data_IF_746582264284
#
_entry.id   IF_746582264284
#
_cell.length_a   1.000
_cell.length_b   1.000
_cell.length_c   1.000
_cell.angle_alpha   90.00
_cell.angle_beta   90.00
_cell.angle_gamma   90.00
#
_symmetry.space_group_name_H-M   'P 1'
#
loop_
_entity.id
_entity.type
_entity.pdbx_description
1 polymer ?
#
# COMPACT_ATOMS: atom_id res chain seq x y z
N UNK A 1 -13.37 9.35 -19.36
CA UNK A 1 -13.89 10.10 -20.91
C UNK A 1 -13.32 9.60 -22.32
N UNK A 2 -12.34 10.50 -22.39
CA UNK A 2 -11.03 10.59 -23.41
C UNK A 2 -10.45 9.15 -23.40
N UNK A 3 -10.03 8.54 -22.08
CA UNK A 3 -9.33 7.46 -22.24
C UNK A 3 -10.58 6.07 -21.69
N UNK A 4 -11.79 6.35 -22.24
CA UNK A 4 -12.98 5.27 -22.14
C UNK A 4 -13.03 4.82 -21.08
N UNK A 5 -12.78 5.18 -19.59
CA UNK A 5 -12.93 5.46 -18.45
C UNK A 5 -13.90 5.76 -18.24
N UNK A 6 -14.92 5.89 -17.34
CA UNK A 6 -15.07 6.25 -16.29
C UNK A 6 -15.02 7.27 -15.24
N UNK A 7 -15.16 8.32 -15.05
CA UNK A 7 -14.22 8.81 -14.07
C UNK A 7 -14.84 8.74 -12.28
N UNK A 8 -13.75 8.39 -11.49
CA UNK A 8 -14.26 8.26 -10.50
C UNK A 8 -14.68 9.33 -9.16
N UNK A 9 -14.28 10.39 -9.66
CA UNK A 9 -14.75 11.60 -9.26
C UNK A 9 -14.74 12.87 -10.33
N UNK A 10 -15.41 14.19 -10.14
CA UNK A 10 -15.66 15.07 -10.69
C UNK A 10 -15.01 16.62 -10.28
N UNK A 11 -14.09 16.94 -10.70
CA UNK A 11 -13.52 18.73 -10.31
C UNK A 11 -14.40 19.36 -11.11
N UNK A 12 -15.21 20.21 -10.38
CA UNK A 12 -15.62 21.43 -11.31
C UNK A 12 -14.93 22.88 -10.93
N UNK A 13 -14.78 23.73 -11.99
CA UNK A 13 -13.96 24.91 -12.32
C UNK A 13 -15.33 25.56 -12.38
N UNK A 14 -14.95 26.74 -11.81
CA UNK A 14 -16.27 28.26 -12.32
C UNK A 14 -15.07 29.26 -12.42
N UNK A 15 -16.00 30.68 -13.22
CA UNK A 15 -15.68 31.81 -12.54
C UNK A 15 -16.26 32.83 -11.23
N UNK A 16 -17.22 31.85 -10.77
CA UNK A 16 -17.91 32.25 -9.67
C UNK A 16 -17.38 32.31 -8.50
N UNK A 17 -17.07 33.82 -7.69
CA UNK A 17 -16.15 33.18 -6.44
C UNK A 17 -17.28 32.50 -5.06
N UNK A 18 -16.33 32.29 -4.72
CA UNK A 18 -17.04 31.13 -3.21
C UNK A 18 -18.20 31.34 -3.16
N UNK A 19 -18.36 33.17 -2.76
CA UNK A 19 -19.76 33.54 -2.12
C UNK A 19 -20.96 33.23 -3.15
N UNK A 20 -20.80 33.66 -3.84
CA UNK A 20 -21.91 33.14 -5.34
C UNK A 20 -22.03 31.75 -5.82
N UNK A 21 -21.61 30.85 -5.26
CA UNK A 21 -21.47 29.71 -5.26
C UNK A 21 -22.53 28.79 -4.58
N UNK A 22 -22.36 29.35 -2.93
CA UNK A 22 -23.18 29.25 -1.83
C UNK A 22 -24.32 29.88 -1.62
N UNK A 23 -24.42 31.24 -2.81
CA UNK A 23 -26.19 31.75 -2.77
C UNK A 23 -26.78 30.49 -4.17
N UNK A 24 -26.27 30.22 -4.77
CA UNK A 24 -27.15 29.31 -5.73
C UNK A 24 -27.23 27.93 -4.83
N UNK A 25 -26.43 26.98 -3.99
CA UNK A 25 -26.51 25.73 -3.96
C UNK A 25 -26.76 25.98 -2.11
N UNK A 26 -27.98 25.40 -2.11
CA UNK A 26 -28.87 25.22 -0.86
C UNK A 26 -27.92 24.88 0.30
N UNK A 27 -26.72 23.61 0.25
CA UNK A 27 -26.06 22.97 1.06
C UNK A 27 -24.58 23.05 0.68
N UNK A 28 -23.76 23.81 1.46
CA UNK A 28 -22.74 23.90 0.82
C UNK A 28 -21.42 23.76 2.60
N UNK A 29 -20.25 23.10 2.21
CA UNK A 29 -19.22 23.17 3.22
C UNK A 29 -17.99 23.86 2.70
N UNK A 30 -17.25 24.61 3.60
CA UNK A 30 -16.20 25.29 3.15
C UNK A 30 -14.94 24.53 3.49
N UNK A 31 -14.53 23.68 2.36
CA UNK A 31 -13.25 22.34 2.61
C UNK A 31 -12.44 23.48 2.40
N UNK A 32 -12.20 24.14 1.36
CA UNK A 32 -10.61 25.35 0.92
C UNK A 32 -11.27 26.56 0.51
N UNK A 33 -11.79 27.21 1.18
CA UNK A 33 -12.48 28.64 0.37
C UNK A 33 -11.37 29.67 0.60
N UNK A 34 -10.32 29.78 1.57
CA UNK A 34 -9.28 30.35 0.87
C UNK A 34 -8.55 29.83 0.08
N UNK A 35 -8.58 29.16 -0.70
CA UNK A 35 -8.00 28.63 -2.29
C UNK A 35 -9.02 28.52 -2.99
N UNK A 36 -10.77 29.32 -3.12
CA UNK A 36 -11.42 29.65 -3.67
C UNK A 36 -12.50 28.58 -4.38
N UNK A 37 -12.25 26.83 -3.10
CA UNK A 37 -12.85 25.87 -2.98
C UNK A 37 -13.82 25.70 -2.29
N UNK A 38 -14.74 25.39 -2.64
CA UNK A 38 -16.31 25.00 -1.69
C UNK A 38 -17.06 23.74 -1.78
N UNK A 39 -17.36 22.88 -1.27
CA UNK A 39 -18.02 21.56 -1.53
C UNK A 39 -19.50 22.04 -1.79
N UNK A 40 -20.39 21.34 -2.90
CA UNK A 40 -21.48 21.40 -2.91
C UNK A 40 -21.81 20.07 -3.02
N UNK A 41 -23.20 20.21 -1.52
CA UNK A 41 -23.73 18.69 -1.00
C UNK A 41 -25.42 18.30 -2.34
N UNK A 42 -25.00 17.54 -3.00
CA UNK A 42 -25.93 16.76 -3.38
C UNK A 42 -26.54 15.37 -3.29
N UNK A 43 -27.67 15.68 -2.41
CA UNK A 43 -28.11 14.91 -1.46
C UNK A 43 -26.82 14.02 -0.61
N UNK A 44 -26.55 12.62 -0.78
CA UNK A 44 -25.21 12.40 0.46
C UNK A 44 -23.74 12.55 -0.15
N UNK A 45 -24.04 12.68 -1.90
CA UNK A 45 -22.71 13.14 -2.69
C UNK A 45 -22.28 14.82 -2.30
N UNK A 46 -20.89 14.96 -1.94
CA UNK A 46 -20.23 15.88 -2.54
C UNK A 46 -19.37 16.71 -3.47
N UNK A 47 -19.47 17.79 -4.03
CA UNK A 47 -18.77 17.92 -5.02
C UNK A 47 -18.08 19.02 -4.93
N UNK A 48 -16.60 18.72 -5.42
CA UNK A 48 -15.78 20.34 -4.96
C UNK A 48 -16.14 21.30 -6.16
N UNK A 49 -16.47 22.79 -6.22
CA UNK A 49 -16.49 23.72 -6.56
C UNK A 49 -15.28 24.87 -6.55
N UNK A 50 -14.35 24.99 -7.82
CA UNK A 50 -13.89 25.89 -7.50
C UNK A 50 -13.06 27.27 -8.32
N UNK A 51 -13.42 28.05 -7.50
CA UNK A 51 -13.09 29.25 -8.24
C UNK A 51 -11.94 28.89 -9.37
N UNK A 52 -11.84 30.10 -10.83
CA UNK A 52 -10.78 30.43 -11.42
C UNK A 52 -9.87 31.04 -10.89
N UNK A 53 -8.66 30.70 -10.57
CA UNK A 53 -7.60 31.62 -9.67
C UNK A 53 -6.12 31.21 -10.40
N UNK A 54 -5.41 32.80 -10.39
CA UNK A 54 -3.84 32.50 -10.66
C UNK A 54 -3.47 32.38 -8.93
N UNK A 55 -2.67 31.35 -9.02
CA UNK A 55 -1.19 31.26 -7.99
C UNK A 55 -0.72 32.48 -7.72
N UNK A 56 -0.22 33.28 -6.59
CA UNK A 56 1.08 34.27 -6.55
C UNK A 56 2.34 33.09 -6.44
N UNK A 57 3.59 33.93 -5.97
CA UNK A 57 5.05 33.60 -6.11
C UNK A 57 4.37 32.16 -4.96
N UNK A 58 5.33 31.28 -4.85
CA UNK A 58 5.78 30.23 -4.37
C UNK A 58 7.11 30.12 -3.15
N UNK A 59 6.56 30.63 -1.51
CA UNK A 59 7.90 30.68 -0.84
C UNK A 59 8.18 29.79 -0.21
N UNK A 60 6.90 28.36 0.20
CA UNK A 60 7.08 27.31 0.95
C UNK A 60 7.46 26.05 -0.30
N UNK A 61 7.16 26.70 -1.50
CA UNK A 61 7.38 25.15 -2.27
C UNK A 61 6.54 24.37 -2.37
N UNK A 62 5.10 24.69 -1.80
CA UNK A 62 3.72 24.23 -1.62
C UNK A 62 2.49 24.83 -2.11
N UNK A 63 2.46 26.25 -0.89
CA UNK A 63 1.27 27.12 -1.13
C UNK A 63 1.64 28.36 -1.59
N UNK A 64 1.15 29.09 -2.56
CA UNK A 64 1.01 30.53 -2.92
C UNK A 64 0.81 31.28 -1.83
N UNK A 65 1.66 32.17 -1.77
CA UNK A 65 1.57 33.34 -0.92
C UNK A 65 0.37 33.56 -0.93
N UNK A 66 -0.51 34.79 -2.32
CA UNK A 66 -1.39 35.23 -3.05
C UNK A 66 -2.14 34.33 -3.48
N UNK A 67 -3.39 34.19 -3.30
CA UNK A 67 -4.72 33.68 -5.04
C UNK A 67 -5.14 34.83 -5.11
N UNK A 68 -5.24 35.07 -6.41
CA UNK A 68 -6.00 35.91 -7.11
C UNK A 68 -7.27 35.33 -7.90
N UNK A 69 -8.13 35.85 -7.67
CA UNK A 69 -9.59 34.79 -8.38
C UNK A 69 -9.72 35.59 -9.69
N UNK A 70 -9.83 35.10 -10.47
CA UNK A 70 -9.83 35.34 -12.16
C UNK A 70 -11.10 34.60 -13.09
N UNK A 71 -11.61 35.45 -14.18
CA UNK A 71 -13.13 35.19 -14.93
C UNK A 71 -12.32 34.47 -16.10
N UNK A 72 -11.38 34.33 -15.79
CA UNK A 72 -10.42 33.64 -17.53
C UNK A 72 -9.84 31.97 -16.75
N UNK A 73 -10.44 31.13 -17.24
CA UNK A 73 -10.34 29.39 -17.37
C UNK A 73 -8.84 29.59 -17.95
N UNK A 74 -8.02 30.11 -18.67
CA UNK A 74 -7.16 29.63 -19.60
C UNK A 74 -5.93 30.12 -18.50
N UNK A 75 -6.15 30.95 -17.47
CA UNK A 75 -5.44 31.30 -16.55
C UNK A 75 -5.22 30.46 -15.36
N UNK A 76 -6.29 29.42 -15.35
CA UNK A 76 -6.71 28.76 -14.21
C UNK A 76 -6.07 27.32 -14.50
N UNK A 77 -6.13 26.76 -15.80
CA UNK A 77 -5.76 25.87 -16.39
C UNK A 77 -3.95 26.05 -16.45
N UNK A 78 -3.43 27.27 -17.00
CA UNK A 78 -1.84 27.18 -17.15
C UNK A 78 -1.35 26.73 -15.75
N UNK A 79 -2.08 26.94 -14.72
CA UNK A 79 -1.42 26.84 -13.34
C UNK A 79 -0.94 25.12 -13.03
N UNK A 80 -1.82 24.80 -13.72
CA UNK A 80 -1.77 22.74 -13.43
C UNK A 80 -0.53 22.33 -13.43
N UNK A 81 -0.14 20.90 -13.33
CA UNK A 81 1.14 20.19 -13.35
C UNK A 81 1.08 19.84 -14.91
N UNK A 82 0.28 19.28 -15.52
CA UNK A 82 0.56 18.79 -16.63
C UNK A 82 -0.66 18.85 -17.61
N UNK A 83 -0.16 18.66 -18.82
CA UNK A 83 -0.79 18.87 -20.36
C UNK A 83 -2.58 18.51 -20.16
N UNK A 84 -2.51 16.65 -19.77
CA UNK A 84 -3.41 15.91 -19.94
C UNK A 84 -4.65 16.56 -18.45
N UNK A 85 -4.23 17.09 -17.61
CA UNK A 85 -4.62 17.70 -16.54
C UNK A 85 -5.18 19.10 -16.23
N UNK A 86 -4.70 20.06 -17.87
CA UNK A 86 -4.76 21.32 -18.05
C UNK A 86 -6.05 21.42 -19.20
N UNK A 87 -7.15 20.72 -19.11
CA UNK A 87 -8.54 20.37 -19.83
C UNK A 87 -9.68 20.80 -18.76
N UNK A 88 -10.63 21.51 -19.76
CA UNK A 88 -11.75 21.58 -19.01
C UNK A 88 -12.72 21.16 -20.18
N UNK A 89 -14.35 20.62 -19.92
CA UNK A 89 -15.24 20.27 -20.54
C UNK A 89 -16.71 20.75 -20.34
N UNK A 90 -17.34 21.90 -21.06
CA UNK A 90 -18.65 22.36 -20.98
C UNK A 90 -19.38 21.80 -21.95
N UNK A 91 -20.97 21.33 -21.41
CA UNK A 91 -21.67 21.26 -22.58
C UNK A 91 -21.80 22.01 -23.37
N UNK A 92 -21.80 23.67 -22.89
CA UNK A 92 -21.99 24.71 -24.20
C UNK A 92 -21.39 25.08 -24.63
N UNK A 93 -20.03 24.78 -24.22
CA UNK A 93 -18.86 25.52 -24.87
C UNK A 93 -17.75 24.18 -25.60
N UNK A 94 -18.24 23.00 -25.69
CA UNK A 94 -17.07 22.18 -25.84
C UNK A 94 -16.13 21.87 -24.61
N UNK A 95 -15.12 21.33 -25.55
CA UNK A 95 -13.88 20.88 -24.66
C UNK A 95 -12.90 22.15 -24.75
N UNK A 96 -12.54 22.09 -23.86
CA UNK A 96 -11.24 23.68 -23.83
C UNK A 96 -10.13 22.89 -23.22
N UNK A 97 -9.23 23.03 -24.56
CA UNK A 97 -7.74 22.42 -24.49
C UNK A 97 -6.87 23.39 -24.87
N UNK A 98 -6.23 24.54 -24.58
CA UNK A 98 -5.22 25.12 -24.55
C UNK A 98 -4.11 24.70 -24.41
N UNK A 99 -3.31 23.77 -24.32
CA UNK A 99 -1.95 22.84 -23.71
C UNK A 99 -1.28 22.38 -24.74
N UNK A 100 -2.35 21.74 -25.36
CA UNK A 100 -2.12 20.35 -26.01
C UNK A 100 -2.30 18.69 -24.88
N UNK A 101 -3.18 19.31 -24.41
CA UNK A 101 -3.62 18.06 -23.33
C UNK A 101 -4.44 16.58 -23.94
N UNK A 102 -5.21 17.01 -25.14
CA UNK A 102 -5.81 16.35 -26.19
C UNK A 102 -4.76 14.78 -26.81
N UNK A 103 -3.71 16.01 -27.58
CA UNK A 103 -2.78 15.46 -28.31
C UNK A 103 -1.93 14.52 -27.36
N UNK A 104 -1.21 15.10 -26.20
CA UNK A 104 -0.65 14.70 -25.21
C UNK A 104 -1.42 13.28 -24.81
N UNK A 105 -2.35 12.99 -24.41
CA UNK A 105 -3.12 11.78 -24.15
C UNK A 105 -3.21 10.61 -25.46
N UNK A 106 -3.63 11.33 -26.50
CA UNK A 106 -3.44 10.22 -27.54
C UNK A 106 -2.04 9.76 -28.01
N UNK A 107 -1.16 10.02 -27.67
CA UNK A 107 0.52 10.04 -28.09
C UNK A 107 1.06 9.25 -26.64
N UNK A 108 0.37 9.20 -25.53
CA UNK A 108 0.80 8.40 -24.40
C UNK A 108 1.84 9.33 -23.26
N UNK A 109 1.43 10.64 -23.79
CA UNK A 109 2.58 11.75 -22.80
C UNK A 109 2.51 12.17 -22.04
N UNK A 110 2.86 12.37 -20.54
CA UNK A 110 3.26 13.26 -19.81
C UNK A 110 4.10 14.50 -19.84
N UNK A 111 3.46 15.56 -20.13
CA UNK A 111 4.24 16.77 -20.19
C UNK A 111 3.62 18.27 -19.56
N UNK A 112 4.56 18.52 -18.40
CA UNK A 112 4.67 19.78 -18.07
C UNK A 112 3.64 21.20 -18.56
N UNK A 113 2.55 21.74 -18.11
CA UNK A 113 1.85 22.94 -18.62
C UNK A 113 3.38 24.06 -18.18
N UNK A 114 3.42 24.73 -19.56
CA UNK A 114 4.18 25.46 -20.12
C UNK A 114 5.86 25.23 -19.78
N UNK A 115 6.97 26.24 -18.61
CA UNK A 115 7.78 25.36 -18.20
C UNK A 115 8.11 24.50 -17.10
N UNK A 116 9.34 23.31 -17.46
CA UNK A 116 9.19 22.40 -16.52
C UNK A 116 9.84 22.99 -14.93
N UNK A 117 10.84 23.58 -15.59
CA UNK A 117 11.35 23.91 -14.18
C UNK A 117 11.00 24.60 -13.32
N UNK A 118 10.24 25.82 -13.77
CA UNK A 118 9.20 26.55 -13.32
C UNK A 118 8.05 25.62 -12.47
N UNK A 119 7.31 25.10 -13.21
CA UNK A 119 6.52 24.25 -12.40
C UNK A 119 6.76 23.42 -11.36
N UNK A 120 7.77 22.84 -11.39
CA UNK A 120 8.71 22.21 -10.46
C UNK A 120 9.69 22.46 -9.24
N UNK A 121 9.84 24.00 -9.38
CA UNK A 121 10.01 24.61 -8.68
C UNK A 121 9.10 25.06 -7.79
N UNK A 122 7.96 25.21 -8.18
CA UNK A 122 6.83 26.16 -7.24
C UNK A 122 6.22 24.99 -6.53
N UNK A 123 6.20 23.75 -6.91
CA UNK A 123 5.65 22.67 -6.26
C UNK A 123 6.76 21.28 -6.38
N UNK A 124 7.77 21.01 -5.99
CA UNK A 124 8.43 19.82 -6.14
C UNK A 124 7.94 18.24 -6.18
N UNK A 125 6.93 18.26 -5.21
CA UNK A 125 6.29 17.02 -5.33
C UNK A 125 5.61 16.54 -6.66
N UNK A 126 5.30 17.97 -7.50
CA UNK A 126 5.21 17.88 -9.19
C UNK A 126 5.84 16.58 -10.03
N UNK A 127 7.18 16.60 -9.49
CA UNK A 127 8.16 15.44 -10.22
C UNK A 127 8.16 13.89 -9.78
N UNK A 128 7.46 13.86 -8.35
CA UNK A 128 6.97 12.27 -7.85
C UNK A 128 5.69 12.17 -8.99
N UNK A 129 4.74 13.29 -8.95
CA UNK A 129 3.07 12.65 -9.53
C UNK A 129 3.75 12.55 -10.94
N UNK A 130 4.40 13.41 -11.74
CA UNK A 130 4.62 13.04 -13.15
C UNK A 130 5.18 11.48 -13.32
N UNK A 131 6.15 10.74 -12.49
CA UNK A 131 6.41 9.84 -12.39
C UNK A 131 5.44 8.42 -12.08
N UNK A 132 4.29 8.88 -11.17
CA UNK A 132 2.90 7.93 -10.91
C UNK A 132 2.04 8.56 -11.76
N UNK A 133 1.73 9.49 -12.83
CA UNK A 133 0.61 9.48 -13.77
C UNK A 133 0.94 8.68 -14.89
N UNK A 134 2.61 8.80 -14.69
CA UNK A 134 3.06 7.80 -15.89
C UNK A 134 2.92 6.55 -15.57
N UNK A 135 3.17 6.18 -13.91
CA UNK A 135 2.88 4.91 -13.92
C UNK A 135 1.26 4.27 -13.86
N UNK A 136 0.46 5.19 -13.64
CA UNK A 136 -1.25 4.75 -13.37
C UNK A 136 -1.55 4.29 -15.20
N UNK A 137 -0.93 5.52 -16.24
CA UNK A 137 -1.39 5.73 -17.67
C UNK A 137 -0.66 4.55 -18.53
N UNK A 138 0.45 4.44 -18.31
CA UNK A 138 1.38 3.56 -18.95
C UNK A 138 2.13 4.46 -20.00
N UNK A 139 2.36 5.90 -19.86
CA UNK A 139 2.34 6.96 -20.68
C UNK A 139 3.95 7.05 -20.17
N UNK A 140 4.89 7.75 -21.50
CA UNK A 140 6.04 8.07 -21.26
C UNK A 140 6.10 9.61 -20.59
N UNK A 141 7.04 10.54 -20.28
CA UNK A 141 7.53 11.37 -20.02
C UNK A 141 8.48 12.30 -21.08
N UNK A 142 7.68 13.30 -21.31
CA UNK A 142 8.60 13.74 -22.13
C UNK A 142 9.93 14.86 -22.03
N UNK A 143 10.82 14.61 -22.88
CA UNK A 143 12.16 14.47 -22.45
C UNK A 143 12.67 16.26 -21.74
N UNK A 144 11.91 17.05 -21.99
CA UNK A 144 12.34 18.15 -21.23
C UNK A 144 12.05 18.03 -20.11
N UNK A 145 10.73 17.69 -19.85
CA UNK A 145 9.80 17.12 -18.43
C UNK A 145 10.74 16.24 -17.41
N UNK A 146 11.59 15.23 -18.52
CA UNK A 146 12.20 14.38 -17.77
C UNK A 146 13.47 15.04 -16.91
N UNK A 147 13.86 15.78 -17.88
CA UNK A 147 15.14 16.34 -17.68
C UNK A 147 15.27 17.69 -16.16
N UNK A 148 14.01 18.05 -16.14
CA UNK A 148 14.11 19.31 -15.46
C UNK A 148 13.05 18.11 -13.72
N UNK A 149 12.56 17.10 -13.55
CA UNK A 149 12.55 15.79 -12.57
C UNK A 149 14.32 16.01 -12.43
N UNK A 150 15.24 15.28 -13.03
CA UNK A 150 16.59 15.38 -12.44
C UNK A 150 16.85 16.62 -11.78
N UNK A 151 16.37 17.74 -12.65
CA UNK A 151 17.19 18.80 -12.15
C UNK A 151 16.81 19.67 -10.99
N UNK A 152 15.53 19.42 -10.60
CA UNK A 152 14.30 19.87 -9.29
C UNK A 152 14.44 18.61 -8.32
N UNK A 153 15.39 17.50 -8.69
CA UNK A 153 15.30 16.42 -7.50
C UNK A 153 15.73 16.89 -6.08
N UNK A 154 16.71 17.89 -6.29
CA UNK A 154 16.92 18.15 -4.51
C UNK A 154 15.92 19.06 -3.97
N UNK A 155 15.33 19.49 -4.51
CA UNK A 155 14.02 20.42 -3.89
C UNK A 155 13.04 19.95 -3.18
N UNK A 156 13.11 18.25 -3.20
CA UNK A 156 12.15 17.28 -2.47
C UNK A 156 12.10 16.74 -1.19
N UNK A 157 13.31 17.70 -0.62
CA UNK A 157 14.19 18.17 0.52
C UNK A 157 12.97 18.67 1.75
N UNK A 158 12.01 19.76 0.64
CA UNK A 158 11.01 20.76 1.63
C UNK A 158 9.50 20.46 1.15
N UNK A 159 9.68 18.83 0.99
CA UNK A 159 7.89 18.17 0.42
C UNK A 159 8.27 17.05 2.04
N UNK A 160 6.97 17.72 2.86
CA UNK A 160 6.12 16.74 3.74
C UNK A 160 6.55 15.29 3.18
N UNK A 161 7.09 14.72 4.40
CA UNK A 161 7.22 12.93 4.10
C UNK A 161 5.51 12.09 3.94
N UNK A 162 4.22 13.19 4.40
CA UNK A 162 2.90 12.76 4.43
C UNK A 162 2.60 12.55 2.95
N UNK A 163 2.87 14.00 1.93
CA UNK A 163 2.46 14.14 0.67
C UNK A 163 3.62 12.99 -0.19
N UNK A 164 4.90 13.07 0.34
CA UNK A 164 5.76 12.28 -0.77
C UNK A 164 4.73 10.14 -0.24
N UNK A 165 5.33 10.30 0.42
CA UNK A 165 4.66 8.34 1.08
C UNK A 165 2.57 8.40 -0.09
N UNK A 166 2.04 9.50 0.15
CA UNK A 166 0.93 9.35 -0.86
C UNK A 166 1.05 9.11 -2.32
N UNK A 167 2.19 10.00 -2.95
CA UNK A 167 2.24 9.49 -4.17
C UNK A 167 3.05 8.56 -4.36
N UNK A 168 4.19 7.67 -3.43
CA UNK A 168 4.86 6.47 -3.36
C UNK A 168 3.92 5.30 -3.86
N UNK A 169 2.79 5.65 -2.94
CA UNK A 169 1.41 4.61 -2.70
C UNK A 169 0.80 4.59 -3.60
N UNK A 170 0.06 5.64 -4.35
CA UNK A 170 -0.28 5.58 -5.80
C UNK A 170 -0.05 5.23 -7.14
N UNK A 171 1.39 5.24 -6.64
CA UNK A 171 2.37 5.02 -7.94
C UNK A 171 2.54 3.40 -7.91
N UNK A 172 2.62 2.42 -6.95
CA UNK A 172 2.88 1.54 -6.26
C UNK A 172 1.36 0.46 -6.84
N UNK A 173 0.29 1.21 -6.38
CA UNK A 173 -0.86 1.03 -6.34
C UNK A 173 -1.27 1.45 -7.88
N UNK A 174 -0.70 1.61 -8.82
CA UNK A 174 -1.27 1.69 -10.30
C UNK A 174 -0.74 0.40 -11.26
N UNK A 175 -0.92 0.39 -12.52
CA UNK A 175 -1.12 -0.76 -13.66
C UNK A 175 0.11 -1.37 -13.98
N UNK A 176 0.84 0.11 -13.65
CA UNK A 176 2.76 -0.33 -13.61
C UNK A 176 3.40 -0.16 -12.30
N UNK A 177 3.51 -0.34 -11.54
CA UNK A 177 4.25 -0.22 -10.06
C UNK A 177 5.79 -0.43 -10.30
N UNK A 178 5.86 -1.28 -11.10
CA UNK A 178 7.42 -1.12 -11.53
C UNK A 178 8.18 0.52 -12.20
N UNK A 179 7.76 0.98 -12.35
CA UNK A 179 7.81 2.67 -12.77
C UNK A 179 8.32 3.08 -11.45
N UNK A 180 8.11 2.58 -10.06
CA UNK A 180 9.06 3.08 -9.04
C UNK A 180 10.92 2.89 -9.15
N UNK A 181 11.23 1.91 -9.94
CA UNK A 181 12.50 2.30 -10.52
C UNK A 181 12.74 3.75 -11.20
N UNK A 182 11.58 4.40 -11.35
CA UNK A 182 11.96 5.17 -11.60
C UNK A 182 12.63 6.83 -10.85
N UNK A 183 11.84 6.71 -9.45
CA UNK A 183 12.24 7.40 -8.50
C UNK A 183 13.95 7.24 -8.20
N UNK A 184 14.46 5.93 -8.60
CA UNK A 184 15.65 5.95 -8.34
C UNK A 184 16.59 6.08 -9.76
N UNK A 185 16.44 6.21 -11.04
CA UNK A 185 16.97 6.60 -12.41
C UNK A 185 16.88 8.25 -12.29
N UNK A 186 16.21 8.43 -11.70
CA UNK A 186 15.79 10.43 -11.45
C UNK A 186 16.54 10.80 -10.71
N UNK A 187 17.45 10.04 -9.56
CA UNK A 187 17.96 10.72 -8.81
C UNK A 187 17.25 11.11 -7.80
N UNK A 188 16.06 11.19 -7.33
CA UNK A 188 14.67 11.41 -6.78
C UNK A 188 14.69 10.73 -5.55
N UNK A 189 15.02 9.15 -5.25
CA UNK A 189 15.13 8.13 -4.34
C UNK A 189 16.15 8.90 -2.67
N UNK A 190 17.20 9.68 -2.96
CA UNK A 190 17.98 10.07 -1.77
C UNK A 190 16.95 11.32 -1.04
N UNK A 191 16.72 12.06 -2.03
CA UNK A 191 15.94 12.85 -1.19
C UNK A 191 14.53 12.91 -0.82
N UNK A 192 13.46 11.51 -1.19
CA UNK A 192 12.78 10.87 -0.75
C UNK A 192 13.08 10.16 0.61
N UNK A 193 14.15 9.73 0.98
CA UNK A 193 14.62 9.35 2.31
C UNK A 193 16.22 8.14 2.23
N UNK A 194 17.08 9.07 3.40
CA UNK A 194 18.10 8.18 3.00
C UNK A 194 17.50 6.43 3.09
N UNK A 195 17.15 6.31 4.32
CA UNK A 195 16.43 4.56 4.56
C UNK A 195 15.64 4.08 2.85
N UNK A 196 15.10 4.83 2.54
CA UNK A 196 14.55 4.50 1.33
C UNK A 196 15.19 4.21 0.24
N UNK A 197 16.21 5.17 -0.23
CA UNK A 197 16.94 5.46 -0.74
C UNK A 197 17.89 4.24 -0.50
N UNK A 198 18.90 4.06 0.39
CA UNK A 198 19.49 2.91 0.93
C UNK A 198 18.73 1.45 0.61
N UNK A 199 17.78 1.02 0.79
CA UNK A 199 16.88 0.58 0.22
C UNK A 199 17.80 -0.31 -1.17
N UNK A 200 17.78 0.00 -1.73
CA UNK A 200 18.59 -0.40 -2.72
C UNK A 200 19.34 0.17 -4.10
N UNK A 201 19.91 1.13 -3.64
CA UNK A 201 21.38 1.80 -3.78
C UNK A 201 22.28 1.08 -3.75
N UNK A 202 22.68 0.41 -4.81
CA UNK A 202 23.93 -0.49 -5.23
C UNK A 202 25.71 0.56 -5.51
N UNK A 203 26.16 -0.02 -5.38
CA UNK A 203 27.61 0.74 -5.89
C UNK A 203 27.69 1.08 -7.34
N UNK A 204 28.13 2.43 -7.74
CA UNK A 204 28.08 2.67 -9.16
C UNK A 204 26.82 2.82 -9.86
N UNK A 205 25.80 3.37 -9.14
CA UNK A 205 24.40 3.75 -9.82
C UNK A 205 23.47 2.49 -10.66
N UNK A 206 23.92 1.38 -9.88
CA UNK A 206 22.87 0.25 -10.54
C UNK A 206 22.05 -0.04 -9.35
N UNK A 207 20.98 0.23 -9.40
CA UNK A 207 19.84 -0.11 -8.81
C UNK A 207 19.23 -1.29 -8.86
N UNK A 208 18.92 -2.25 -7.77
CA UNK A 208 18.93 -3.38 -7.57
C UNK A 208 17.32 -3.86 -6.94
N UNK A 209 16.39 -2.36 -7.74
CA UNK A 209 15.09 -2.30 -7.57
C UNK A 209 14.37 -3.56 -7.75
N UNK A 210 13.70 -4.66 -7.02
CA UNK A 210 12.57 -5.58 -7.41
C UNK A 210 11.45 -5.26 -8.53
N UNK A 211 11.02 -5.80 -9.35
CA UNK A 211 10.39 -5.90 -10.17
C UNK A 211 9.32 -6.20 -8.92
N UNK A 212 8.06 -5.74 -9.44
CA UNK A 212 6.43 -5.98 -9.17
C UNK A 212 5.95 -6.79 -9.93
N UNK A 213 5.91 -7.96 -9.49
CA UNK A 213 4.72 -9.10 -10.50
C UNK A 213 3.32 -8.16 -10.29
N UNK A 214 2.79 -8.08 -11.98
CA UNK A 214 1.78 -8.03 -12.37
C UNK A 214 0.37 -8.82 -11.51
N UNK A 215 0.43 -9.94 -11.14
CA UNK A 215 -0.45 -10.50 -10.25
C UNK A 215 -0.51 -10.50 -8.81
N UNK A 216 0.15 -9.40 -8.46
CA UNK A 216 0.31 -9.26 -6.81
C UNK A 216 -1.09 -8.13 -6.46
N UNK A 217 -2.03 -8.57 -5.98
CA UNK A 217 -3.41 -7.06 -5.88
C UNK A 217 -2.93 -5.69 -5.72
N UNK A 218 -3.10 -4.94 -6.37
CA UNK A 218 -3.23 -3.53 -5.90
C UNK A 218 -3.77 -3.12 -4.64
N UNK A 219 -3.39 -4.13 -3.59
CA UNK A 219 -3.69 -3.31 -2.15
C UNK A 219 -2.38 -3.31 -1.14
N UNK A 220 -2.44 -1.80 -0.75
CA UNK A 220 -1.35 -1.35 -0.10
C UNK A 220 0.10 -1.86 0.20
N UNK A 221 -1.28 -2.85 1.34
CA UNK A 221 0.20 -3.28 2.42
C UNK A 221 0.91 -4.65 1.38
N UNK A 222 0.16 -5.42 0.53
CA UNK A 222 0.56 -5.66 -0.56
C UNK A 222 1.65 -5.79 -1.71
N UNK A 223 1.45 -4.43 -2.09
CA UNK A 223 2.58 -3.57 -3.19
C UNK A 223 3.61 -3.24 -2.44
N UNK A 224 3.68 -2.38 -0.93
CA UNK A 224 4.73 -2.17 -0.22
C UNK A 224 5.70 -3.50 -0.10
N UNK A 225 4.81 -4.29 0.33
CA UNK A 225 5.76 -5.57 0.85
C UNK A 225 6.44 -6.19 -0.66
N UNK A 226 5.55 -6.60 -1.84
CA UNK A 226 6.43 -6.89 -3.09
C UNK A 226 7.23 -5.72 -3.13
N UNK A 227 7.67 -4.76 -2.89
CA UNK A 227 8.31 -3.74 -3.16
C UNK A 227 9.74 -3.86 -1.84
N UNK A 228 9.52 -4.32 -0.79
CA UNK A 228 10.02 -4.07 0.03
C UNK A 228 10.99 -5.59 0.46
N UNK A 229 10.57 -6.44 -0.31
CA UNK A 229 10.71 -8.20 0.06
C UNK A 229 12.06 -8.76 0.27
N UNK A 230 12.90 -7.64 -0.48
CA UNK A 230 14.29 -8.17 -0.39
C UNK A 230 15.08 -7.41 1.16
N UNK A 231 14.54 -6.77 1.47
CA UNK A 231 14.62 -5.63 3.00
C UNK A 231 15.19 -6.69 3.70
N UNK A 232 15.38 -6.96 4.97
CA UNK A 232 14.82 -7.19 6.33
C UNK A 232 13.70 -6.31 6.72
N UNK A 233 12.83 -7.72 7.82
CA UNK A 233 11.64 -6.70 8.16
C UNK A 233 11.49 -5.62 9.36
N UNK A 234 12.67 -5.79 9.49
CA UNK A 234 13.04 -4.51 10.61
C UNK A 234 13.46 -2.98 9.76
N UNK A 235 14.46 -3.61 8.57
CA UNK A 235 14.74 -2.16 7.62
C UNK A 235 13.24 -1.83 6.82
N UNK A 236 12.12 -2.38 6.47
CA UNK A 236 11.01 -2.45 5.44
C UNK A 236 9.94 -1.34 6.68
N UNK A 237 10.12 -1.90 8.07
CA UNK A 237 9.15 -1.28 9.08
C UNK A 237 9.87 0.42 9.16
N UNK A 238 11.18 0.01 8.62
CA UNK A 238 11.83 1.98 9.69
C UNK A 238 11.87 2.42 8.65
N UNK A 239 12.16 2.09 7.05
CA UNK A 239 11.54 2.84 5.98
C UNK A 239 10.00 3.43 5.93
N UNK A 240 9.11 2.47 6.42
CA UNK A 240 7.70 2.70 6.11
C UNK A 240 7.60 4.01 7.32
N UNK A 241 7.91 3.76 8.42
CA UNK A 241 8.10 4.34 9.92
C UNK A 241 8.17 6.24 9.41
N UNK A 242 9.73 6.04 8.24
CA UNK A 242 10.63 7.28 8.14
C UNK A 242 9.28 7.95 7.09
N UNK A 243 8.70 7.41 6.01
CA UNK A 243 7.60 7.66 5.59
C UNK A 243 6.54 8.05 5.66
N UNK A 244 5.85 8.15 7.15
CA UNK A 244 5.01 8.02 7.83
C UNK A 244 3.65 7.54 7.56
N UNK A 245 3.85 6.26 7.30
CA UNK A 245 2.70 5.41 7.13
C UNK A 245 2.06 5.17 8.28
N UNK A 246 1.27 4.71 8.32
CA UNK A 246 -0.11 3.99 9.26
C UNK A 246 1.04 3.18 10.03
N UNK A 247 0.78 2.95 11.38
CA UNK A 247 0.73 1.41 12.05
C UNK A 247 0.33 0.16 11.32
N UNK A 248 -1.05 0.51 11.06
CA UNK A 248 -1.61 -1.17 10.07
C UNK A 248 -0.54 -1.43 9.15
N UNK A 249 -0.57 -0.25 8.05
CA UNK A 249 0.39 -0.95 7.07
C UNK A 249 1.86 -1.60 7.39
N UNK A 250 2.17 -0.92 8.53
CA UNK A 250 3.84 -0.99 8.88
C UNK A 250 3.85 -2.68 9.26
N UNK A 251 2.93 -2.77 10.42
CA UNK A 251 2.65 -4.34 10.90
C UNK A 251 2.47 -5.10 9.61
N UNK A 252 1.64 -5.09 8.51
CA UNK A 252 1.26 -6.00 7.58
C UNK A 252 2.15 -5.89 6.94
N UNK A 253 2.57 -5.05 6.29
CA UNK A 253 4.38 -5.34 5.32
C UNK A 253 5.24 -5.99 5.90
N UNK A 254 5.84 -5.40 7.73
CA UNK A 254 6.69 -6.09 8.40
C UNK A 254 6.68 -7.41 8.22
N UNK A 255 5.14 -7.94 8.78
CA UNK A 255 4.68 -9.63 8.64
C UNK A 255 4.97 -10.22 7.46
N UNK A 256 4.69 -9.64 6.42
CA UNK A 256 4.58 -9.85 4.81
C UNK A 256 6.39 -10.51 4.75
N UNK A 257 6.55 -8.96 5.12
CA UNK A 257 8.49 -9.37 4.37
C UNK A 257 9.16 -10.29 5.10
N UNK A 258 8.83 -10.10 6.70
CA UNK A 258 9.62 -11.36 7.16
C UNK A 258 9.04 -12.85 7.31
N UNK A 259 8.32 -13.08 6.90
CA UNK A 259 7.18 -14.52 6.60
C UNK A 259 7.77 -14.83 4.93
N UNK A 260 7.48 -14.02 4.52
CA UNK A 260 7.75 -14.32 2.61
C UNK A 260 9.27 -15.14 2.72
N UNK A 261 9.71 -14.93 3.18
CA UNK A 261 11.28 -15.68 3.09
C UNK A 261 11.59 -16.93 3.26
N UNK A 262 9.99 -17.38 4.38
CA UNK A 262 10.08 -18.84 5.15
C UNK A 262 9.28 -19.92 4.29
N UNK A 263 9.55 -20.98 4.19
CA UNK A 263 8.75 -22.00 4.03
C UNK A 263 7.04 -22.05 4.70
N UNK A 264 6.06 -21.48 4.43
CA UNK A 264 4.31 -21.88 5.18
C UNK A 264 4.35 -23.34 5.00
N UNK A 265 4.27 -23.44 6.30
CA UNK A 265 3.96 -25.07 6.59
C UNK A 265 5.01 -26.37 7.30
N UNK A 266 6.23 -25.53 7.73
CA UNK A 266 7.29 -25.76 7.64
C UNK A 266 7.47 -25.53 9.43
N UNK A 267 7.76 -26.45 10.21
CA UNK A 267 8.53 -25.76 11.59
C UNK A 267 10.08 -25.44 11.40
N UNK A 268 9.83 -24.24 12.59
CA UNK A 268 11.28 -23.47 12.18
C UNK A 268 12.67 -23.80 13.20
N UNK A 269 12.54 -24.86 13.30
CA UNK A 269 13.66 -25.96 13.91
C UNK A 269 14.08 -26.75 12.95
N UNK A 270 13.44 -26.33 11.42
CA UNK A 270 13.99 -27.44 10.54
C UNK A 270 14.60 -26.25 9.05
N UNK A 271 14.85 -25.34 9.45
CA UNK A 271 15.03 -23.98 8.88
C UNK A 271 16.50 -24.07 7.98
N UNK A 272 17.55 -24.67 9.26
CA UNK A 272 18.69 -24.83 8.75
C UNK A 272 19.20 -25.59 7.91
N UNK A 273 17.92 -26.93 7.63
CA UNK A 273 18.41 -28.18 6.72
C UNK A 273 17.53 -28.03 5.03
N UNK A 274 17.08 -26.48 5.08
CA UNK A 274 15.78 -26.38 3.91
C UNK A 274 16.17 -26.93 2.47
N UNK A 275 17.85 -26.85 2.45
CA UNK A 275 18.01 -27.11 0.81
C UNK A 275 17.43 -28.45 0.16
N UNK A 276 17.38 -29.13 1.55
CA UNK A 276 17.55 -30.73 0.96
C UNK A 276 16.20 -31.20 1.52
N UNK A 277 14.98 -30.28 2.04
CA UNK A 277 13.67 -30.80 2.19
C UNK A 277 12.72 -30.74 0.83
N UNK A 278 13.06 -29.77 -0.08
CA UNK A 278 12.02 -29.68 -1.66
C UNK A 278 12.91 -30.96 -2.04
N UNK A 279 14.27 -31.47 -2.27
CA UNK A 279 14.50 -32.89 -2.66
C UNK A 279 13.45 -34.33 -1.83
N UNK A 280 13.49 -34.14 -0.84
CA UNK A 280 12.64 -35.03 0.13
C UNK A 280 11.36 -35.43 0.07
N UNK A 281 10.70 -34.31 -1.08
CA UNK A 281 9.27 -34.85 -1.56
C UNK A 281 8.59 -34.77 -0.76
N UNK A 282 8.31 -34.26 0.66
CA UNK A 282 7.96 -33.60 2.35
C UNK A 282 6.73 -33.03 1.80
N UNK A 283 5.60 -33.42 1.90
CA UNK A 283 4.29 -32.76 1.95
C UNK A 283 3.57 -31.80 2.96
N UNK A 284 3.12 -30.95 2.57
CA UNK A 284 2.92 -30.01 3.97
C UNK A 284 1.65 -30.72 4.95
N UNK A 285 1.87 -30.43 6.35
CA UNK A 285 1.33 -31.29 6.86
C UNK A 285 0.19 -30.17 7.37
N UNK A 286 -1.03 -31.13 8.03
CA UNK A 286 -2.41 -30.27 8.29
C UNK A 286 -1.89 -29.60 9.90
N UNK A 287 -1.11 -30.03 10.31
CA UNK A 287 -0.42 -29.68 11.84
C UNK A 287 0.54 -28.40 11.96
N UNK A 288 1.11 -28.43 10.97
CA UNK A 288 1.81 -26.99 10.45
C UNK A 288 1.31 -25.80 9.69
N UNK A 289 0.08 -26.08 9.14
CA UNK A 289 -0.61 -25.25 8.34
C UNK A 289 -1.22 -24.61 9.76
N UNK A 290 -1.76 -25.42 10.65
CA UNK A 290 -3.09 -24.73 11.74
C UNK A 290 -1.68 -23.84 12.30
N UNK A 291 -0.58 -24.62 12.38
CA UNK A 291 0.50 -23.89 13.27
C UNK A 291 0.51 -22.32 13.16
N UNK A 292 0.83 -22.41 11.36
CA UNK A 292 1.06 -21.34 10.38
C UNK A 292 0.08 -20.60 10.46
N UNK A 293 -1.32 -20.94 10.77
CA UNK A 293 -2.14 -19.82 10.90
C UNK A 293 -2.16 -19.40 12.04
N UNK A 294 -2.01 -19.90 12.64
CA UNK A 294 -2.22 -19.58 14.35
C UNK A 294 -1.57 -18.47 14.72
N UNK A 295 -0.44 -18.13 14.02
CA UNK A 295 0.62 -16.85 14.20
C UNK A 295 0.36 -15.49 13.90
N UNK A 296 -1.16 -15.63 12.66
CA UNK A 296 -1.21 -14.04 12.12
C UNK A 296 -3.02 -14.34 12.23
N UNK A 297 -3.33 -13.00 11.69
CA UNK A 297 -4.75 -12.71 11.10
C UNK A 297 -5.05 -13.28 10.30
N UNK A 298 -6.29 -13.98 10.01
CA UNK A 298 -6.75 -14.76 8.73
C UNK A 298 -6.77 -14.14 7.42
N UNK A 299 -6.71 -12.67 7.52
CA UNK A 299 -6.67 -12.22 6.20
C UNK A 299 -5.08 -11.98 5.62
N UNK A 300 -4.38 -11.68 7.12
CA UNK A 300 -3.00 -11.59 6.28
C UNK A 300 -2.51 -13.30 5.90
N UNK A 301 -2.96 -14.27 6.80
CA UNK A 301 -1.94 -15.36 6.02
C UNK A 301 -2.55 -15.57 3.97
N UNK A 302 -3.90 -15.19 4.11
CA UNK A 302 -3.99 -15.15 2.51
C UNK A 302 -3.31 -14.29 2.05
N UNK A 303 -3.01 -13.02 2.69
CA UNK A 303 -2.32 -12.40 1.35
C UNK A 303 -0.63 -12.23 1.73
N UNK A 304 -0.21 -13.40 2.45
CA UNK A 304 1.14 -14.04 2.50
C UNK A 304 1.29 -14.80 1.46
N UNK A 305 0.20 -16.19 1.34
CA UNK A 305 -0.11 -16.90 0.19
C UNK A 305 -0.02 -16.57 -1.23
N UNK A 306 -0.96 -15.47 -1.52
CA UNK A 306 -0.59 -14.46 -2.75
C UNK A 306 0.16 -14.05 -3.08
N UNK A 307 1.27 -13.23 -2.43
CA UNK A 307 2.44 -12.43 -2.04
C UNK A 307 3.04 -13.95 -2.78
N UNK A 308 4.03 -14.96 -2.17
CA UNK A 308 4.34 -16.36 -2.83
C UNK A 308 4.15 -16.81 -3.51
N UNK A 309 2.82 -16.99 -3.88
CA UNK A 309 2.54 -17.46 -5.52
C UNK A 309 2.28 -16.61 -6.30
N UNK A 310 2.67 -15.15 -6.25
CA UNK A 310 2.89 -14.35 -7.27
C UNK A 310 4.36 -14.00 -7.39
N UNK A 311 5.05 -14.38 -6.57
CA UNK A 311 6.66 -14.45 -6.65
C UNK A 311 6.70 -15.07 -7.12
N UNK A 312 6.74 -16.49 -6.48
CA UNK A 312 6.62 -17.65 -7.26
C UNK A 312 6.57 -18.02 -8.92
N UNK A 313 5.39 -17.76 -9.23
CA UNK A 313 5.10 -17.89 -10.64
C UNK A 313 6.12 -16.63 -11.29
N UNK A 314 6.41 -15.54 -11.18
CA UNK A 314 7.29 -14.70 -11.83
C UNK A 314 8.65 -14.95 -11.79
N UNK A 315 9.22 -15.93 -10.67
CA UNK A 315 10.53 -16.24 -10.91
C UNK A 315 10.42 -18.24 -11.53
N UNK A 316 9.39 -17.82 -12.12
CA UNK A 316 9.43 -19.61 -12.53
C UNK A 316 9.46 -20.36 -11.66
N UNK A 317 9.10 -20.57 -10.60
CA UNK A 317 9.26 -21.45 -9.31
C UNK A 317 8.56 -22.69 -9.41
N UNK A 318 8.22 -23.48 -10.03
CA UNK A 318 7.38 -24.54 -10.53
C UNK A 318 7.45 -25.54 -9.11
N UNK A 319 8.44 -25.72 -8.50
CA UNK A 319 8.22 -26.56 -6.90
C UNK A 319 7.64 -25.96 -5.97
N UNK A 320 8.05 -24.53 -5.71
CA UNK A 320 7.49 -23.53 -4.80
C UNK A 320 5.74 -23.25 -5.12
N UNK A 321 5.85 -23.14 -6.23
CA UNK A 321 4.14 -23.16 -6.79
C UNK A 321 3.26 -24.80 -6.65
N UNK A 322 3.50 -25.84 -6.56
CA UNK A 322 3.19 -27.04 -5.57
C UNK A 322 2.69 -26.98 -4.73
N UNK A 323 3.62 -26.82 -4.04
CA UNK A 323 3.44 -26.69 -2.60
C UNK A 323 2.91 -25.27 -1.59
N UNK A 324 2.73 -23.96 -2.59
CA UNK A 324 2.07 -23.53 -2.27
C UNK A 324 0.09 -23.48 -2.41
N UNK A 325 -0.35 -24.24 -3.28
CA UNK A 325 -1.36 -24.56 -3.96
C UNK A 325 -1.70 -25.98 -2.97
N UNK A 326 -0.79 -26.92 -2.60
CA UNK A 326 -1.28 -27.50 -1.65
C UNK A 326 -1.61 -27.30 -0.26
N UNK A 327 -0.78 -26.26 0.03
CA UNK A 327 -1.06 -25.12 1.29
C UNK A 327 -2.61 -24.64 1.55
N UNK A 328 -2.45 -23.87 0.34
CA UNK A 328 -3.84 -23.00 0.05
C UNK A 328 -5.42 -24.24 0.04
N UNK A 329 -4.86 -25.66 -0.42
CA UNK A 329 -6.01 -26.53 -0.02
C UNK A 329 -5.92 -27.37 1.10
N UNK A 330 -5.21 -27.44 1.77
CA UNK A 330 -5.33 -27.32 3.07
C UNK A 330 -5.66 -26.74 3.96
N UNK A 331 -5.06 -25.18 3.68
CA UNK A 331 -6.37 -23.89 4.54
C UNK A 331 -7.56 -23.95 4.64
N UNK A 332 -7.94 -24.10 3.03
CA UNK A 332 -9.66 -24.32 2.67
C UNK A 332 -9.87 -25.80 3.39
N UNK A 333 -9.48 -26.51 3.46
CA UNK A 333 -9.86 -27.95 4.28
C UNK A 333 -10.31 -27.86 5.91
N UNK A 334 -9.23 -26.86 6.68
CA UNK A 334 -9.28 -26.91 7.76
C UNK A 334 -10.15 -25.78 7.71
N UNK A 335 -10.43 -24.58 7.00
CA UNK A 335 -11.53 -23.74 7.33
C UNK A 335 -13.08 -23.84 7.19
N UNK A 336 -13.16 -25.49 6.25
CA UNK A 336 -14.30 -25.94 5.97
C UNK A 336 -14.47 -26.61 7.93
N UNK A 337 -13.35 -27.31 7.72
CA UNK A 337 -13.50 -28.17 8.96
C UNK A 337 -14.04 -27.15 10.41
N UNK A 338 -13.69 -26.31 10.48
CA UNK A 338 -13.85 -25.08 11.78
C UNK A 338 -12.98 -25.49 12.58
N UNK A 339 -11.73 -26.10 11.72
CA UNK A 339 -10.17 -26.76 13.03
C UNK A 339 -10.22 -25.29 13.91
N UNK A 340 -9.65 -25.62 15.32
CA UNK A 340 -9.05 -24.41 16.05
C UNK A 340 -7.81 -24.02 15.81
N UNK A 341 -7.75 -22.76 15.37
CA UNK A 341 -6.23 -22.14 15.29
C UNK A 341 -5.86 -21.06 15.84
N UNK A 342 -6.94 -20.72 17.05
CA UNK A 342 -6.62 -19.64 18.11
C UNK A 342 -7.26 -19.86 19.40
N UNK A 343 -6.83 -18.83 20.69
CA UNK A 343 -7.07 -19.02 21.57
C UNK A 343 -8.72 -18.75 21.61
N UNK A 344 -9.12 -18.33 20.98
CA UNK A 344 -10.54 -17.82 20.51
C UNK A 344 -11.50 -19.03 20.62
N UNK A 345 -10.88 -19.68 19.78
CA UNK A 345 -11.67 -21.02 18.95
C UNK A 345 -11.50 -22.22 19.87
N UNK A 346 -10.39 -22.13 20.83
CA UNK A 346 -10.58 -23.34 22.01
C UNK A 346 -11.56 -23.37 23.02
N UNK A 347 -11.96 -24.85 23.49
CA UNK A 347 -12.85 -25.21 24.02
C UNK A 347 -12.75 -24.55 25.31
N UNK A 348 -12.02 -24.55 25.85
CA UNK A 348 -11.48 -23.87 26.91
C UNK A 348 -11.17 -22.39 27.46
N UNK A 349 -11.68 -21.76 28.57
CA UNK A 349 -11.18 -20.54 28.62
C UNK A 349 -10.16 -20.15 29.79
N UNK A 350 -9.93 -19.19 30.24
CA UNK A 350 -8.92 -18.63 31.02
C UNK A 350 -10.06 -18.92 32.73
N UNK A 351 -11.05 -18.67 32.26
CA UNK A 351 -11.41 -19.00 33.75
C UNK A 351 -11.88 -20.57 34.03
N UNK A 352 -12.48 -21.10 32.91
CA UNK A 352 -12.24 -22.80 33.11
C UNK A 352 -11.01 -23.29 33.45
N UNK A 353 -9.66 -22.76 33.25
CA UNK A 353 -8.14 -23.07 33.49
C UNK A 353 -8.25 -22.65 34.67
N UNK A 354 -8.39 -21.64 35.45
CA UNK A 354 -8.35 -21.37 37.04
C UNK A 354 -9.60 -21.91 37.64
N UNK A 355 -10.84 -22.25 37.26
CA UNK A 355 -11.69 -23.46 37.97
C UNK A 355 -10.75 -24.13 38.15
N UNK A 356 -10.11 -25.52 36.92
CA UNK A 356 -9.40 -26.65 37.28
C UNK A 356 -7.71 -26.63 38.59
N UNK A 357 -7.88 -24.91 39.03
CA UNK A 357 -6.73 -24.69 40.14
C UNK A 357 -5.30 -24.43 39.41
N UNK A 358 -5.55 -23.87 38.19
CA UNK A 358 -4.25 -23.12 37.70
C UNK A 358 -4.36 -21.72 38.34
N UNK A 359 -2.79 -21.23 39.26
CA UNK A 359 -3.18 -19.54 39.44
C UNK A 359 -2.89 -18.57 38.66
N UNK A 360 -3.63 -17.03 39.01
CA UNK A 360 -4.28 -16.23 37.93
C UNK A 360 -2.80 -15.73 37.63
N UNK A 361 -2.97 -15.46 36.39
CA UNK A 361 -1.57 -14.89 35.50
C UNK A 361 -0.84 -15.67 34.60
N UNK A 362 0.32 -14.82 34.59
CA UNK A 362 0.85 -15.55 33.36
C UNK A 362 1.21 -17.20 33.40
N UNK A 363 0.49 -18.16 34.08
CA UNK A 363 0.65 -19.68 33.97
C UNK A 363 -1.09 -19.72 33.49
N UNK A 364 -1.78 -19.10 33.65
CA UNK A 364 -3.11 -19.22 32.95
C UNK A 364 -2.72 -18.87 31.14
N UNK A 365 -1.88 -17.77 30.72
CA UNK A 365 -1.68 -17.89 29.60
C UNK A 365 -1.05 -19.07 28.74
N UNK A 366 0.05 -19.22 29.53
CA UNK A 366 1.24 -20.27 29.24
C UNK A 366 0.54 -21.50 28.98
N UNK A 367 -0.58 -22.28 30.10
CA UNK A 367 -0.94 -22.82 29.92
C UNK A 367 -2.52 -23.21 28.77
N UNK A 368 -2.73 -22.06 28.60
CA UNK A 368 -3.66 -22.10 27.57
C UNK A 368 -3.35 -22.09 25.96
N UNK A 369 -1.73 -21.64 26.11
CA UNK A 369 -0.86 -21.62 24.97
C UNK A 369 -0.49 -22.97 24.99
N UNK A 370 0.17 -23.74 25.61
CA UNK A 370 -0.19 -25.36 25.60
C UNK A 370 -1.10 -26.32 25.16
N UNK A 371 -2.15 -26.06 25.87
CA UNK A 371 -3.28 -26.62 25.13
C UNK A 371 -3.49 -26.12 23.57
N UNK A 372 -3.31 -24.83 23.24
CA UNK A 372 -3.51 -24.79 21.93
C UNK A 372 -2.59 -25.31 20.84
N UNK A 373 -1.59 -25.69 21.34
CA UNK A 373 -0.66 -26.41 20.68
C UNK A 373 -1.18 -27.84 20.60
N UNK A 374 -1.05 -28.25 21.62
CA UNK A 374 -1.63 -29.67 21.66
C UNK A 374 -3.15 -29.62 20.40
N UNK A 375 -3.88 -29.13 20.65
CA UNK A 375 -5.26 -29.06 19.72
C UNK A 375 -4.72 -28.56 18.00
N UNK A 376 -3.64 -27.73 17.76
CA UNK A 376 -3.41 -27.49 16.66
C UNK A 376 -2.34 -28.95 15.96
N UNK A 377 -1.92 -29.66 16.95
CA UNK A 377 -1.72 -30.78 16.29
C UNK A 377 -2.88 -32.16 15.92
N UNK A 378 -3.74 -31.75 16.96
CA UNK A 378 -5.05 -32.84 16.86
C UNK A 378 -6.20 -32.10 17.33
N UNK A 379 -6.61 -31.66 15.94
CA UNK A 379 -8.37 -30.92 16.35
C UNK A 379 -9.22 -31.55 16.98
N UNK A 380 -9.41 -32.95 16.69
CA UNK A 380 -10.59 -33.45 17.53
C UNK A 380 -10.27 -33.14 19.24
N UNK A 381 -9.12 -33.54 19.57
CA UNK A 381 -9.00 -32.95 21.06
C UNK A 381 -9.58 -31.35 21.61
N UNK A 382 -10.23 -30.95 21.01
CA UNK A 382 -10.51 -29.68 21.50
C UNK A 382 -11.92 -29.41 22.14
N UNK A 383 -12.38 -30.68 22.98
CA UNK A 383 -13.65 -30.37 23.90
C UNK A 383 -12.88 -30.11 25.25
N UNK A 384 -14.00 -29.32 25.80
CA UNK A 384 -13.89 -28.87 27.36
C UNK A 384 -13.37 -30.11 27.94
N UNK A 385 -14.03 -30.86 27.87
CA UNK A 385 -14.14 -32.28 29.24
C UNK A 385 -12.32 -33.11 28.05
N UNK A 386 -12.06 -32.62 28.08
CA UNK A 386 -10.87 -33.60 27.23
C UNK A 386 -9.62 -32.75 27.90
N UNK A 387 -9.54 -31.38 27.42
CA UNK A 387 -8.62 -30.11 27.70
C UNK A 387 -8.70 -30.56 29.19
N UNK A 388 -9.53 -29.82 29.96
CA UNK A 388 -9.52 -29.95 31.75
C UNK A 388 -8.89 -31.30 32.22
N UNK A 389 -9.43 -32.36 32.02
CA UNK A 389 -9.21 -33.77 32.56
C UNK A 389 -7.19 -33.81 32.06
N UNK A 390 -6.88 -33.61 31.02
CA UNK A 390 -5.28 -33.54 30.40
C UNK A 390 -4.85 -32.72 31.26
N UNK A 391 -5.22 -31.48 32.27
CA UNK A 391 -4.54 -30.54 33.09
C UNK A 391 -4.58 -31.80 34.67
N UNK A 392 -5.69 -32.06 34.78
CA UNK A 392 -5.72 -32.74 36.21
C UNK A 392 -4.51 -34.02 36.15
N UNK A 393 -4.53 -35.09 35.38
CA UNK A 393 -3.60 -35.61 34.91
C UNK A 393 -2.46 -35.55 34.98
N UNK A 394 -1.98 -34.20 34.28
CA UNK A 394 -0.05 -33.72 34.82
C UNK A 394 -0.17 -33.13 36.36
N UNK A 395 -0.85 -32.32 37.31
CA UNK A 395 -0.92 -32.40 38.10
C UNK A 395 -0.57 -34.03 39.15
N UNK A 396 -1.01 -34.58 39.00
CA UNK A 396 -1.00 -36.17 39.69
C UNK A 396 0.21 -36.81 39.77
N UNK A 397 1.04 -36.25 38.39
CA UNK A 397 2.41 -36.50 37.81
C UNK A 397 3.39 -35.65 38.39
N UNK A 398 3.19 -34.27 38.67
CA UNK A 398 3.86 -33.28 39.60
C UNK A 398 4.08 -33.47 41.12
N UNK A 399 2.99 -34.69 41.71
CA UNK A 399 3.00 -34.42 43.07
C UNK A 399 3.47 -35.62 43.77
N UNK A 400 4.36 -36.45 43.04
CA UNK A 400 5.39 -37.25 43.39
C UNK A 400 6.72 -37.24 43.49
#
# INVERSE_FOLDING_TARGET
MLLGREPGDWDITTSALPGQVKEVFRRTVDTGIQHGTVTVMMGKEGYEVTTYRIDGEYSDGRHPNSVEFTPDLVEDLKRRDFTINAMAYNSHTGFVDKFGGVEDLEKGIIRCVGEPMDRFTEDALRILRAIRFSAQLGFSIEERTYEAIRTIAPNMVHVSKERIQVELTKLLLSSHPDYILRVYETGISPYVSEKFHGAYAGESGNWAVPSIPAGIPAVKHMRWAAFLRDCSASRAADILKDLKLDNDTIYRVRTLVERQGKKVGLQDSMEDGMRDVIKDGREPSRASIRRAMSQMEPELFDDLLTLKMCLSEAASNDGELRWLRQVRDLTEEIRRNRDCISLKTLAVSGYDIMGAGVKPGREVGSTLARLLDMVLEEPQRNTKEYLLAHLEQKKGQAGI
#
